data_IF_704021672371
#
_entry.id   IF_704021672371
#
_cell.length_a   1.000
_cell.length_b   1.000
_cell.length_c   1.000
_cell.angle_alpha   90.00
_cell.angle_beta   90.00
_cell.angle_gamma   90.00
#
_symmetry.space_group_name_H-M   'P 1'
#
loop_
_entity.id
_entity.type
_entity.pdbx_description
1 polymer ?
#
# COMPACT_ATOMS: atom_id res chain seq x y z
N UNK A 1 22.60 24.95 16.79
CA UNK A 1 23.76 23.57 16.46
C UNK A 1 23.50 22.97 15.29
N UNK A 2 24.78 22.92 14.58
CA UNK A 2 24.53 21.85 13.40
C UNK A 2 25.09 20.33 13.30
N UNK A 3 24.32 19.63 12.82
CA UNK A 3 25.00 18.31 12.61
C UNK A 3 25.63 18.35 11.29
N UNK A 4 26.90 17.89 10.97
CA UNK A 4 27.84 17.94 9.42
C UNK A 4 27.95 16.04 9.69
N UNK A 5 26.73 15.06 8.76
CA UNK A 5 26.95 13.66 8.00
C UNK A 5 28.26 13.72 7.77
N UNK A 6 28.89 12.47 8.32
CA UNK A 6 29.80 11.89 7.75
C UNK A 6 31.43 12.67 7.18
N UNK A 7 31.50 13.99 7.95
CA UNK A 7 32.03 14.77 7.86
C UNK A 7 32.12 16.03 6.82
N UNK A 8 30.94 15.84 5.71
CA UNK A 8 31.19 16.42 4.72
C UNK A 8 30.65 17.49 5.02
N UNK A 9 31.14 19.22 4.91
CA UNK A 9 30.43 20.21 5.38
C UNK A 9 29.25 20.61 4.20
N UNK A 10 29.44 19.77 3.15
CA UNK A 10 28.32 19.51 1.93
C UNK A 10 26.53 19.30 2.91
N UNK A 11 26.82 18.38 3.90
CA UNK A 11 25.89 18.02 4.12
C UNK A 11 25.61 18.22 5.77
N UNK A 12 25.17 19.68 5.56
CA UNK A 12 24.53 20.25 7.31
C UNK A 12 23.26 20.01 7.27
N UNK A 13 22.75 19.16 8.60
CA UNK A 13 21.47 18.89 9.06
C UNK A 13 21.02 19.93 9.91
N UNK A 14 20.23 20.92 10.20
CA UNK A 14 19.69 21.22 11.40
C UNK A 14 19.20 20.30 12.58
N UNK A 15 19.07 20.44 13.81
CA UNK A 15 19.04 19.49 14.80
C UNK A 15 17.77 18.61 14.69
N UNK A 16 17.04 19.72 14.35
CA UNK A 16 15.17 19.15 13.72
C UNK A 16 15.45 18.36 12.54
N UNK A 17 16.01 18.33 11.30
CA UNK A 17 15.87 17.48 10.01
C UNK A 17 16.93 16.31 10.94
N UNK A 18 18.23 16.61 11.84
CA UNK A 18 18.93 15.36 12.45
C UNK A 18 17.94 14.57 13.24
N UNK A 19 17.23 14.65 13.91
CA UNK A 19 16.11 14.57 15.35
C UNK A 19 15.33 13.38 14.29
N UNK A 20 14.67 14.39 12.99
CA UNK A 20 13.68 13.45 12.11
C UNK A 20 14.60 12.58 11.61
N UNK A 21 15.92 12.70 11.03
CA UNK A 21 16.53 11.59 10.21
C UNK A 21 17.08 10.38 11.15
N UNK A 22 16.67 10.36 12.19
CA UNK A 22 17.34 9.22 13.53
C UNK A 22 15.82 8.31 13.62
N UNK A 23 14.50 9.75 13.94
CA UNK A 23 13.62 8.76 14.09
C UNK A 23 13.24 7.94 12.62
N UNK A 24 13.32 7.90 12.00
CA UNK A 24 13.32 7.61 10.52
C UNK A 24 14.20 6.26 10.81
N UNK A 25 15.39 6.70 11.10
CA UNK A 25 16.73 5.29 11.22
C UNK A 25 15.92 4.33 12.25
N UNK A 26 15.37 4.77 13.81
CA UNK A 26 15.24 3.71 14.52
C UNK A 26 13.94 3.16 14.33
N UNK A 27 12.66 3.93 13.20
CA UNK A 27 11.65 3.02 12.83
C UNK A 27 12.13 1.57 11.86
N UNK A 28 13.06 2.51 11.11
CA UNK A 28 13.82 1.13 9.80
C UNK A 28 14.92 0.19 10.83
N UNK A 29 15.34 0.37 11.71
CA UNK A 29 16.26 -0.37 12.41
C UNK A 29 15.97 -1.20 13.35
N UNK A 30 14.44 -0.74 14.07
CA UNK A 30 13.89 -1.59 14.65
C UNK A 30 13.60 -2.46 14.91
N UNK A 31 13.27 -3.40 15.72
CA UNK A 31 13.05 -5.00 16.22
C UNK A 31 11.20 -5.29 15.99
N UNK A 32 10.03 -4.63 15.57
CA UNK A 32 9.02 -4.09 15.22
C UNK A 32 8.77 -5.16 13.68
N UNK A 33 7.57 -5.90 13.80
CA UNK A 33 7.29 -6.37 12.52
C UNK A 33 7.20 -5.62 11.45
N UNK A 34 6.96 -5.57 10.42
CA UNK A 34 7.82 -5.58 8.93
C UNK A 34 6.15 -4.55 9.01
N UNK A 35 4.84 -5.09 8.96
CA UNK A 35 4.04 -4.09 9.14
C UNK A 35 3.69 -3.12 9.88
N UNK A 36 4.50 -2.95 11.31
CA UNK A 36 4.30 -2.03 11.99
C UNK A 36 5.01 -0.90 11.58
N UNK A 37 6.36 -1.10 11.21
CA UNK A 37 7.78 -0.30 10.61
C UNK A 37 6.64 0.19 9.73
N UNK A 38 6.27 0.06 8.42
CA UNK A 38 5.62 0.31 7.28
C UNK A 38 4.31 1.80 8.01
N UNK A 39 4.08 1.15 8.84
CA UNK A 39 2.65 2.18 9.37
C UNK A 39 3.09 3.35 9.80
N UNK A 40 4.38 2.92 10.77
CA UNK A 40 5.22 4.21 11.53
C UNK A 40 5.77 4.82 10.38
N UNK A 41 6.70 4.70 9.68
CA UNK A 41 6.94 5.16 8.16
C UNK A 41 5.59 5.81 7.54
N UNK A 42 4.93 5.42 6.88
CA UNK A 42 3.67 6.29 6.44
C UNK A 42 3.19 7.69 7.32
N UNK A 43 2.99 7.36 8.46
CA UNK A 43 2.42 8.18 9.85
C UNK A 43 3.70 9.21 9.66
N UNK A 44 4.89 9.09 9.97
CA UNK A 44 6.52 9.74 9.36
C UNK A 44 6.41 10.62 8.73
N UNK A 45 6.03 10.34 7.41
CA UNK A 45 6.21 10.70 6.03
C UNK A 45 4.76 11.48 6.13
N UNK A 46 3.41 11.25 6.59
CA UNK A 46 2.71 12.13 6.54
C UNK A 46 2.65 13.56 7.35
N UNK A 47 3.00 13.46 8.57
CA UNK A 47 3.43 13.91 9.48
C UNK A 47 4.33 15.09 9.00
N UNK A 48 5.63 14.37 7.84
CA UNK A 48 6.55 15.89 7.27
C UNK A 48 6.17 17.08 6.48
N UNK A 49 5.02 16.67 5.90
CA UNK A 49 4.40 17.72 5.26
C UNK A 49 3.37 18.17 5.76
N UNK A 50 3.52 20.11 5.39
CA UNK A 50 2.37 20.42 6.17
C UNK A 50 0.88 20.46 5.48
N UNK A 51 0.11 20.65 6.48
CA UNK A 51 -1.04 20.27 5.82
C UNK A 51 -1.52 20.98 4.98
N UNK A 52 -1.40 22.31 4.70
CA UNK A 52 -1.68 22.98 3.51
C UNK A 52 -0.90 22.32 2.05
N UNK A 53 0.37 22.49 2.64
CA UNK A 53 1.56 21.76 0.96
C UNK A 53 0.63 20.04 0.86
N UNK A 54 0.45 19.05 2.13
CA UNK A 54 -0.57 18.04 1.47
C UNK A 54 -2.07 18.29 0.50
N UNK A 55 -2.63 19.41 0.90
CA UNK A 55 -4.00 19.37 0.54
C UNK A 55 -3.71 20.48 -1.16
N UNK A 56 -2.53 20.91 -0.79
CA UNK A 56 -2.25 21.64 -2.49
C UNK A 56 -1.82 20.58 -3.31
N UNK A 57 -0.90 19.70 -2.77
CA UNK A 57 -0.44 18.53 -3.30
C UNK A 57 -1.19 17.83 -4.28
N UNK A 58 -2.58 17.40 -3.23
CA UNK A 58 -3.67 16.60 -3.76
C UNK A 58 -4.39 17.38 -4.48
N UNK A 59 -4.81 18.57 -4.94
CA UNK A 59 -5.44 19.41 -5.77
C UNK A 59 -4.51 19.37 -6.91
N UNK A 60 -3.17 20.01 -6.96
CA UNK A 60 -2.30 19.67 -8.33
C UNK A 60 -2.33 17.95 -8.87
N UNK A 61 -2.61 17.26 -7.98
CA UNK A 61 -2.71 15.56 -8.91
C UNK A 61 -3.93 15.36 -9.47
N UNK A 62 -5.24 15.63 -8.96
CA UNK A 62 -6.32 15.73 -9.76
C UNK A 62 -6.76 16.62 -10.93
N UNK A 63 -5.70 17.63 -10.66
CA UNK A 63 -5.64 18.81 -11.48
C UNK A 63 -5.18 17.68 -12.61
N UNK A 64 -3.57 17.11 -12.78
CA UNK A 64 -3.05 16.41 -13.63
C UNK A 64 -3.81 14.96 -13.94
N UNK A 65 -4.19 14.19 -13.37
CA UNK A 65 -4.28 13.01 -13.48
C UNK A 65 -6.05 12.87 -13.66
N UNK A 66 -6.75 13.11 -14.42
CA UNK A 66 -8.47 12.40 -14.65
C UNK A 66 -8.64 11.67 -13.51
N UNK A 67 -7.82 10.19 -13.99
CA UNK A 67 -8.63 9.04 -13.37
C UNK A 67 -8.41 9.29 -11.49
N UNK A 68 -7.89 9.97 -11.39
CA UNK A 68 -7.95 10.61 -9.64
C UNK A 68 -9.10 10.47 -9.17
N UNK A 69 -10.31 11.20 -9.94
CA UNK A 69 -11.55 11.21 -9.23
C UNK A 69 -12.52 9.77 -8.82
N UNK A 70 -11.74 8.90 -9.42
CA UNK A 70 -11.68 7.36 -8.85
C UNK A 70 -11.47 7.06 -7.87
N UNK A 71 -10.40 7.44 -7.32
CA UNK A 71 -9.58 7.07 -5.84
C UNK A 71 -10.43 7.67 -4.66
N UNK A 72 -9.76 6.71 -3.66
CA UNK A 72 -10.41 7.60 -2.06
C UNK A 72 -9.36 8.46 -1.71
N UNK A 73 -10.03 9.33 -1.25
CA UNK A 73 -9.10 10.19 -0.20
C UNK A 73 -7.80 10.05 0.24
N UNK A 74 -7.93 8.83 1.14
CA UNK A 74 -6.74 8.28 1.53
C UNK A 74 -5.40 7.86 0.69
N UNK A 75 -6.44 7.27 -0.41
CA UNK A 75 -4.87 7.07 -1.10
C UNK A 75 -4.52 7.97 -1.98
N UNK A 76 -5.49 9.47 -2.23
CA UNK A 76 -4.87 10.68 -3.24
C UNK A 76 -4.00 11.45 -2.30
N UNK A 77 -3.76 11.01 -0.68
CA UNK A 77 -2.76 11.33 0.10
C UNK A 77 -1.78 11.03 -0.09
N UNK A 78 -1.71 9.81 0.34
CA UNK A 78 -0.74 9.25 0.24
C UNK A 78 0.15 9.22 -1.37
N UNK A 79 -0.14 9.39 -2.68
CA UNK A 79 -0.31 9.35 -3.59
C UNK A 79 0.96 10.95 -3.34
N UNK A 80 -0.43 11.95 -3.40
CA UNK A 80 0.09 14.01 -3.31
C UNK A 80 1.45 14.00 -2.55
N UNK A 81 1.47 13.18 -1.15
CA UNK A 81 2.60 13.31 -0.51
C UNK A 81 3.63 12.67 -0.77
N UNK A 82 3.94 11.49 -1.46
CA UNK A 82 4.95 10.51 -2.26
C UNK A 82 5.48 11.44 -3.04
N UNK A 83 4.29 11.80 -3.95
CA UNK A 83 4.77 13.03 -5.60
C UNK A 83 5.42 14.28 -4.52
N UNK A 84 4.74 15.25 -3.72
CA UNK A 84 5.53 16.29 -2.97
C UNK A 84 6.76 15.71 -2.18
N UNK A 85 6.99 15.01 -2.02
CA UNK A 85 8.40 14.39 -1.14
C UNK A 85 9.39 14.19 -2.42
N UNK A 86 8.79 13.23 -3.17
CA UNK A 86 9.66 13.00 -4.21
C UNK A 86 10.39 14.38 -5.17
N UNK A 87 9.53 15.19 -5.46
CA UNK A 87 9.69 16.51 -5.74
C UNK A 87 10.83 17.04 -5.03
N UNK A 88 10.86 17.35 -3.52
CA UNK A 88 12.34 17.83 -3.07
C UNK A 88 13.06 16.84 -2.63
N UNK A 89 13.18 15.59 -3.04
CA UNK A 89 14.18 15.17 -3.09
C UNK A 89 15.05 14.87 -4.09
N UNK A 90 14.13 15.31 -5.53
CA UNK A 90 14.57 16.04 -6.76
C UNK A 90 15.92 17.01 -6.79
N UNK A 91 16.02 17.51 -5.65
CA UNK A 91 17.22 18.68 -5.70
C UNK A 91 18.44 17.68 -5.19
N UNK A 92 18.20 16.40 -4.38
CA UNK A 92 18.69 15.82 -3.47
C UNK A 92 19.39 14.53 -3.96
N UNK A 93 19.17 14.36 -4.62
CA UNK A 93 19.60 12.59 -5.11
C UNK A 93 20.12 11.99 -4.71
N UNK A 94 21.41 12.11 -3.62
CA UNK A 94 21.93 10.73 -2.87
C UNK A 94 21.17 11.01 -1.92
N UNK A 95 19.64 11.35 -1.28
CA UNK A 95 19.34 11.18 -0.59
C UNK A 95 18.37 10.09 -0.31
N UNK A 96 17.80 9.75 0.42
CA UNK A 96 17.31 8.16 0.81
C UNK A 96 15.58 8.21 0.09
N UNK A 97 15.18 8.03 -0.78
CA UNK A 97 14.01 8.01 -1.17
C UNK A 97 12.52 6.71 -0.70
N UNK A 98 12.52 5.78 0.70
CA UNK A 98 12.03 4.85 1.25
C UNK A 98 10.77 6.05 1.57
N UNK A 99 10.77 7.35 2.09
CA UNK A 99 9.34 7.81 2.64
C UNK A 99 8.47 8.34 1.02
N UNK A 100 9.43 8.07 0.36
CA UNK A 100 8.26 8.65 -1.40
C UNK A 100 7.57 6.96 -1.80
N UNK A 101 8.81 6.09 -1.67
CA UNK A 101 7.95 4.54 -1.99
C UNK A 101 7.06 4.01 -1.40
N UNK A 102 7.02 4.57 0.26
CA UNK A 102 6.23 4.30 1.24
C UNK A 102 4.92 4.17 0.81
N UNK A 103 4.87 5.94 0.93
CA UNK A 103 3.61 6.63 0.15
C UNK A 103 2.28 5.92 -0.88
N UNK A 104 3.61 5.41 -2.36
CA UNK A 104 2.86 4.64 -3.27
C UNK A 104 2.42 3.36 -2.80
N UNK A 105 3.13 2.63 -2.11
CA UNK A 105 2.94 1.41 -1.33
C UNK A 105 1.35 1.42 -0.77
N UNK A 106 1.11 2.57 -0.06
CA UNK A 106 -0.07 3.04 1.11
C UNK A 106 -1.28 2.47 0.02
N UNK A 107 -1.14 4.04 -0.80
CA UNK A 107 -2.01 4.37 -1.43
C UNK A 107 -2.75 2.70 -2.28
N UNK A 108 -2.04 2.06 -2.64
CA UNK A 108 -2.60 0.82 -3.22
C UNK A 108 -3.18 -0.12 -2.15
N UNK A 109 -2.70 -0.47 -0.81
CA UNK A 109 -3.37 -0.42 0.52
C UNK A 109 -4.71 -0.22 0.59
N UNK A 110 -4.40 1.70 0.62
CA UNK A 110 -6.25 2.16 0.81
C UNK A 110 -7.24 1.49 -0.04
N UNK A 111 -6.76 1.61 -1.37
CA UNK A 111 -7.58 1.16 -2.63
C UNK A 111 -7.89 -0.29 -2.52
N UNK A 112 -7.01 -1.32 -1.77
CA UNK A 112 -7.52 -2.64 -1.69
C UNK A 112 -8.43 -3.21 -0.55
N UNK A 113 -8.00 -2.08 0.56
CA UNK A 113 -8.91 -2.29 1.62
C UNK A 113 -10.35 -1.61 1.37
N UNK A 114 -10.38 -0.51 0.28
CA UNK A 114 -11.61 0.48 -0.09
C UNK A 114 -12.27 -0.67 -0.52
N UNK A 115 -11.90 -1.46 -1.73
CA UNK A 115 -12.76 -1.93 -2.83
C UNK A 115 -12.76 -2.97 -2.62
N UNK A 116 -11.77 -3.88 -2.14
CA UNK A 116 -12.09 -5.03 -2.01
C UNK A 116 -12.34 -5.98 -0.49
N UNK A 117 -11.75 -5.42 0.10
CA UNK A 117 -12.18 -6.18 1.35
C UNK A 117 -12.79 -5.39 2.37
N UNK A 118 -13.60 -4.36 2.40
CA UNK A 118 -14.31 -3.41 2.81
C UNK A 118 -16.04 -4.42 2.23
N UNK A 119 -15.99 -3.81 0.98
CA UNK A 119 -17.28 -5.20 0.39
C UNK A 119 -17.38 -6.21 0.54
N UNK A 120 -16.13 -7.02 1.20
CA UNK A 120 -16.01 -9.00 1.61
C UNK A 120 -16.72 -8.44 2.43
N UNK A 121 -16.09 -7.81 3.14
CA UNK A 121 -16.44 -7.98 4.83
C UNK A 121 -17.75 -8.26 5.03
N UNK A 122 -18.94 -6.45 4.41
CA UNK A 122 -20.37 -6.32 4.50
C UNK A 122 -21.10 -7.56 3.65
N UNK A 123 -20.47 -8.36 2.96
CA UNK A 123 -21.09 -9.85 2.05
C UNK A 123 -20.56 -11.04 3.09
N UNK A 124 -19.49 -11.19 3.77
CA UNK A 124 -19.30 -12.46 5.01
C UNK A 124 -19.97 -11.96 5.69
N UNK A 125 -20.64 -10.77 6.47
CA UNK A 125 -21.02 -10.32 7.99
C UNK A 125 -22.32 -11.37 8.04
N UNK A 126 -23.16 -12.26 7.05
CA UNK A 126 -24.14 -13.07 7.31
C UNK A 126 -23.33 -14.72 7.53
N UNK A 127 -22.46 -14.63 7.28
CA UNK A 127 -21.92 -16.21 6.99
C UNK A 127 -21.00 -16.31 8.31
N UNK A 128 -20.85 -18.20 8.36
CA UNK A 128 -20.11 -18.16 9.93
C UNK A 128 -18.84 -18.59 9.07
N UNK A 129 -17.58 -17.39 9.38
CA UNK A 129 -16.59 -17.91 8.86
C UNK A 129 -15.20 -18.51 10.02
N UNK A 130 -15.72 -19.22 11.33
CA UNK A 130 -14.97 -20.05 12.48
C UNK A 130 -14.53 -20.96 11.74
N UNK A 131 -14.35 -21.64 10.94
CA UNK A 131 -13.34 -22.33 10.00
C UNK A 131 -12.35 -21.40 9.17
N UNK A 132 -12.70 -20.76 8.96
CA UNK A 132 -11.67 -20.02 8.15
C UNK A 132 -10.94 -19.22 8.61
N UNK A 133 -11.33 -18.88 10.23
CA UNK A 133 -10.75 -17.86 10.93
C UNK A 133 -9.34 -18.73 11.25
N UNK A 134 -9.51 -19.87 11.79
CA UNK A 134 -8.53 -21.12 11.96
C UNK A 134 -7.60 -21.46 11.35
N UNK A 135 -7.76 -21.30 9.69
CA UNK A 135 -6.96 -21.14 8.46
C UNK A 135 -5.53 -20.53 8.78
N UNK A 136 -4.37 -21.11 8.23
CA UNK A 136 -3.00 -20.38 8.55
C UNK A 136 -2.87 -19.55 6.87
N UNK A 137 -3.91 -19.41 6.21
CA UNK A 137 -3.97 -18.66 4.94
C UNK A 137 -4.77 -17.99 4.52
N UNK A 138 -6.47 -18.36 5.05
CA UNK A 138 -7.33 -17.28 5.19
C UNK A 138 -7.42 -16.62 6.35
N UNK A 139 -7.07 -16.65 7.62
CA UNK A 139 -7.53 -16.64 9.16
C UNK A 139 -7.42 -15.15 9.32
N UNK A 140 -6.54 -14.46 9.03
CA UNK A 140 -6.39 -12.92 8.65
C UNK A 140 -7.56 -11.88 8.31
N UNK A 141 -7.79 -12.57 6.86
CA UNK A 141 -8.76 -11.96 6.06
C UNK A 141 -10.22 -12.59 6.62
N UNK A 142 -10.06 -13.38 7.43
CA UNK A 142 -11.12 -13.79 7.91
C UNK A 142 -11.42 -13.41 9.21
N UNK A 143 -10.52 -12.95 9.85
CA UNK A 143 -11.14 -12.14 11.22
C UNK A 143 -11.34 -10.73 10.90
N UNK A 144 -10.80 -9.80 9.77
CA UNK A 144 -11.07 -8.51 9.55
C UNK A 144 -12.40 -8.78 9.01
N UNK A 145 -13.39 -10.01 8.18
CA UNK A 145 -14.18 -9.77 7.50
C UNK A 145 -15.61 -9.88 8.80
N UNK A 146 -15.12 -10.64 9.84
CA UNK A 146 -16.21 -11.06 10.82
C UNK A 146 -16.15 -9.83 11.65
N UNK A 147 -14.84 -8.81 11.74
CA UNK A 147 -15.14 -7.58 12.71
C UNK A 147 -14.26 -6.74 11.96
N UNK A 148 -14.94 -6.17 11.41
CA UNK A 148 -14.52 -5.26 10.71
C UNK A 148 -13.78 -3.95 11.19
N UNK A 149 -13.92 -3.73 12.56
CA UNK A 149 -13.62 -2.67 13.21
C UNK A 149 -11.73 -3.48 13.76
N UNK A 150 -11.20 -4.25 13.39
CA UNK A 150 -10.36 -4.71 13.19
C UNK A 150 -9.02 -3.95 12.17
N UNK A 151 -8.08 -4.22 12.31
CA UNK A 151 -7.14 -3.54 11.60
C UNK A 151 -6.65 -4.37 9.55
N UNK A 152 -7.41 -3.61 9.44
CA UNK A 152 -7.28 -4.75 7.78
C UNK A 152 -5.94 -5.39 7.42
N UNK A 153 -6.07 -6.58 6.76
CA UNK A 153 -4.85 -7.67 6.39
C UNK A 153 -4.20 -6.71 5.67
N UNK A 154 -2.92 -7.02 5.80
CA UNK A 154 -1.79 -6.19 4.84
C UNK A 154 -1.54 -6.44 3.66
N UNK A 155 -0.72 -5.74 2.65
CA UNK A 155 -0.92 -6.47 1.08
C UNK A 155 -0.28 -7.88 1.46
N UNK A 156 0.94 -8.34 1.39
CA UNK A 156 1.12 -9.42 2.05
C UNK A 156 0.43 -10.72 2.56
N UNK A 157 -0.56 -10.59 3.40
CA UNK A 157 -1.59 -11.45 3.96
C UNK A 157 -2.78 -11.59 2.75
N UNK A 158 -2.66 -10.29 2.15
CA UNK A 158 -3.95 -10.48 0.79
C UNK A 158 -3.56 -11.11 -0.31
N UNK A 159 -1.97 -11.07 -0.53
CA UNK A 159 -1.86 -11.69 -1.82
C UNK A 159 -1.56 -13.38 -0.98
N UNK A 160 -1.40 -13.41 -0.09
CA UNK A 160 -1.27 -14.88 0.21
C UNK A 160 -2.41 -15.21 0.01
N UNK A 161 -3.53 -14.54 0.75
CA UNK A 161 -5.43 -15.23 0.79
C UNK A 161 -5.41 -15.21 -1.09
N UNK A 162 -5.12 -14.31 -1.96
CA UNK A 162 -5.09 -14.55 -3.23
C UNK A 162 -4.54 -15.35 -4.06
N UNK A 163 -3.51 -15.98 -3.41
CA UNK A 163 -2.75 -17.36 -4.17
C UNK A 163 -3.60 -18.60 -3.23
N UNK A 164 -3.82 -18.31 -2.46
CA UNK A 164 -4.78 -19.48 -2.21
C UNK A 164 -6.22 -19.74 -2.64
N UNK A 165 -6.83 -18.56 -3.14
CA UNK A 165 -8.05 -18.62 -4.02
C UNK A 165 -8.03 -18.74 -5.15
N UNK A 166 -6.80 -18.65 -5.95
CA UNK A 166 -6.19 -18.98 -7.36
C UNK A 166 -5.88 -20.31 -7.25
N UNK A 167 -5.13 -21.26 -6.55
CA UNK A 167 -3.96 -22.18 -6.84
C UNK A 167 -4.83 -23.32 -6.22
N UNK A 168 -5.66 -23.16 -4.75
CA UNK A 168 -6.50 -24.33 -4.39
C UNK A 168 -7.66 -25.07 -4.51
N UNK A 169 -7.67 -25.23 -5.52
CA UNK A 169 -9.01 -26.07 -5.85
C UNK A 169 -10.13 -26.66 -4.49
N UNK A 170 -9.43 -27.55 -4.18
CA UNK A 170 -10.09 -28.16 -2.45
C UNK A 170 -10.72 -26.42 -1.69
N UNK A 171 -9.97 -25.47 -1.46
CA UNK A 171 -10.36 -24.55 -0.44
C UNK A 171 -11.15 -23.94 -1.27
N UNK A 172 -11.35 -23.60 -2.74
CA UNK A 172 -12.48 -23.40 -3.16
C UNK A 172 -14.22 -23.48 -3.09
N UNK A 173 -13.99 -24.88 -2.94
CA UNK A 173 -15.12 -26.02 -2.57
C UNK A 173 -15.53 -25.58 -1.17
N UNK A 174 -14.54 -25.96 -0.42
CA UNK A 174 -14.87 -25.96 1.34
C UNK A 174 -14.84 -24.55 1.93
N UNK A 175 -14.18 -23.15 1.71
CA UNK A 175 -13.63 -22.50 2.25
C UNK A 175 -15.18 -21.30 2.11
N UNK A 176 -16.01 -20.81 3.47
CA UNK A 176 -16.82 -20.16 2.92
C UNK A 176 -16.28 -18.88 2.56
N UNK A 177 -15.51 -17.99 3.07
CA UNK A 177 -15.01 -17.06 2.92
C UNK A 177 -14.65 -16.45 1.42
N UNK A 178 -13.92 -17.52 0.90
CA UNK A 178 -13.38 -17.95 -0.58
C UNK A 178 -14.71 -17.99 -1.45
N UNK A 179 -15.81 -18.59 -1.15
CA UNK A 179 -16.99 -18.29 -1.93
C UNK A 179 -17.76 -17.70 -2.02
N UNK A 180 -17.61 -16.84 -1.20
CA UNK A 180 -17.85 -15.22 -0.72
C UNK A 180 -17.45 -14.37 -1.50
N UNK A 181 -15.94 -14.36 -1.40
CA UNK A 181 -14.94 -13.24 -2.47
C UNK A 181 -15.65 -13.98 -3.63
N UNK A 182 -15.51 -15.41 -4.38
CA UNK A 182 -15.62 -15.57 -5.93
C UNK A 182 -17.23 -15.10 -6.21
N UNK A 183 -18.06 -14.90 -5.13
CA UNK A 183 -19.34 -14.48 -5.71
C UNK A 183 -19.31 -13.08 -6.01
N UNK A 184 -18.65 -12.13 -5.12
CA UNK A 184 -18.37 -10.82 -5.38
C UNK A 184 -17.33 -10.41 -6.34
N UNK A 185 -16.36 -11.19 -6.49
CA UNK A 185 -15.97 -10.88 -7.37
C UNK A 185 -16.67 -11.01 -9.09
N UNK A 186 -17.50 -12.27 -9.45
CA UNK A 186 -18.28 -12.79 -10.44
C UNK A 186 -18.96 -11.12 -10.51
N UNK A 187 -19.50 -9.73 -9.72
CA UNK A 187 -20.38 -9.16 -9.85
C UNK A 187 -19.74 -7.77 -10.84
N UNK A 188 -18.11 -7.90 -10.28
CA UNK A 188 -18.10 -6.84 -11.26
C UNK A 188 -17.05 -7.22 -12.92
N UNK A 189 -17.31 -5.82 -13.34
CA UNK A 189 -17.41 -6.57 -14.92
C UNK A 189 -15.85 -6.66 -15.40
N UNK A 190 -14.45 -6.59 -14.67
CA UNK A 190 -13.03 -6.82 -15.38
C UNK A 190 -12.48 -7.23 -14.07
N UNK A 191 -12.98 -8.42 -13.31
CA UNK A 191 -12.17 -8.80 -12.27
C UNK A 191 -11.58 -10.36 -12.62
N UNK A 192 -11.64 -10.53 -13.77
CA UNK A 192 -10.66 -11.13 -14.29
C UNK A 192 -8.78 -11.43 -13.71
N UNK A 193 -9.04 -10.25 -14.09
CA UNK A 193 -7.24 -9.45 -13.59
C UNK A 193 -7.66 -9.70 -12.22
N UNK A 194 -8.19 -9.74 -10.93
CA UNK A 194 -8.17 -10.08 -9.79
C UNK A 194 -8.04 -11.76 -9.55
N UNK A 195 -8.04 -12.66 -10.58
CA UNK A 195 -7.94 -13.89 -9.95
C UNK A 195 -7.05 -14.65 -10.97
N UNK A 196 -6.45 -13.85 -11.83
CA UNK A 196 -5.24 -13.95 -12.87
C UNK A 196 -3.68 -14.30 -12.09
N UNK A 197 -3.26 -15.32 -12.37
CA UNK A 197 -2.34 -16.13 -11.25
C UNK A 197 -0.56 -15.09 -11.62
N UNK A 198 -1.02 -14.04 -13.07
CA UNK A 198 -0.20 -13.46 -13.46
C UNK A 198 -0.49 -11.41 -12.93
N UNK A 199 -2.45 -11.77 -12.31
CA UNK A 199 -2.70 -10.77 -11.93
C UNK A 199 -2.42 -9.73 -10.41
N UNK A 200 -3.43 -9.66 -10.12
CA UNK A 200 -3.24 -8.68 -8.60
C UNK A 200 -2.27 -9.77 -7.79
N UNK A 201 -2.44 -10.86 -7.51
CA UNK A 201 -1.53 -11.54 -7.11
C UNK A 201 -0.01 -11.06 -6.93
N UNK A 202 0.06 -11.57 -8.10
CA UNK A 202 1.46 -10.97 -8.84
C UNK A 202 2.32 -9.68 -8.38
N UNK A 203 0.90 -8.87 -9.05
CA UNK A 203 1.27 -7.36 -8.73
C UNK A 203 1.64 -6.74 -7.15
N UNK A 204 1.04 -7.94 -6.31
CA UNK A 204 0.87 -7.85 -4.92
C UNK A 204 2.39 -7.97 -4.51
N UNK A 205 2.66 -8.98 -4.79
CA UNK A 205 4.07 -9.85 -4.92
C UNK A 205 4.98 -9.12 -5.26
N UNK A 206 5.18 -8.29 -6.53
CA UNK A 206 5.87 -7.40 -6.73
C UNK A 206 5.78 -6.24 -5.70
N UNK A 207 4.98 -5.57 -5.80
CA UNK A 207 4.94 -4.56 -4.71
C UNK A 207 5.77 -4.66 -3.32
N UNK A 208 5.61 -5.64 -2.47
CA UNK A 208 5.51 -6.02 -1.37
C UNK A 208 6.85 -6.36 -0.83
N UNK A 209 7.51 -7.22 -1.74
CA UNK A 209 8.87 -7.64 -1.84
C UNK A 209 9.81 -7.05 -3.03
N UNK A 210 9.49 -5.93 -3.51
CA UNK A 210 10.75 -5.01 -4.73
C UNK A 210 10.82 -4.13 -4.02
N UNK A 211 9.46 -3.48 -3.63
CA UNK A 211 9.45 -1.93 -3.26
C UNK A 211 9.01 -1.93 -1.45
N UNK A 212 7.75 -2.53 -0.75
CA UNK A 212 7.53 -1.99 0.58
C UNK A 212 8.72 -2.21 1.54
N UNK A 213 8.97 -3.84 1.60
CA UNK A 213 9.31 -4.60 2.66
C UNK A 213 10.64 -3.89 2.51
N UNK A 214 11.38 -3.43 1.09
CA UNK A 214 12.96 -2.80 0.89
C UNK A 214 12.58 -1.11 1.86
N UNK A 215 11.86 -0.26 1.60
CA UNK A 215 11.58 0.63 1.99
C UNK A 215 10.81 0.64 3.80
N UNK A 216 10.96 -0.27 4.40
CA UNK A 216 10.68 -0.77 5.61
C UNK A 216 11.66 -1.07 6.39
N UNK A 217 12.72 -1.60 5.33
CA UNK A 217 13.75 -2.19 6.35
C UNK A 217 14.77 -1.23 5.75
N UNK A 218 16.07 -1.61 6.54
CA UNK A 218 17.21 -0.59 6.37
C UNK A 218 17.71 -0.75 4.91
N UNK A 219 17.05 -0.88 4.31
CA UNK A 219 17.38 -1.18 2.45
C UNK A 219 17.98 0.70 2.45
N UNK A 220 18.32 1.16 1.33
CA UNK A 220 18.84 2.62 0.50
C UNK A 220 17.55 2.44 -0.68
N UNK A 221 17.18 2.57 -0.76
CA UNK A 221 16.40 2.74 -1.51
C UNK A 221 16.86 4.60 -2.40
N UNK A 222 16.88 4.58 -3.88
CA UNK A 222 17.35 5.51 -4.61
C UNK A 222 16.14 6.02 -5.72
N UNK A 223 16.32 7.02 -6.34
CA UNK A 223 15.45 7.89 -7.08
C UNK A 223 14.96 6.77 -8.34
N UNK A 224 15.71 5.77 -8.61
CA UNK A 224 15.09 4.95 -9.70
C UNK A 224 14.25 3.90 -9.35
N UNK A 225 14.54 3.73 -7.83
CA UNK A 225 13.27 2.37 -7.14
C UNK A 225 12.17 3.15 -7.14
N UNK A 226 12.18 4.44 -6.93
CA UNK A 226 10.63 5.30 -6.57
C UNK A 226 10.58 5.09 -8.02
N UNK A 227 11.25 5.83 -8.96
CA UNK A 227 10.22 5.40 -10.52
C UNK A 227 9.65 4.52 -10.95
N UNK A 228 10.54 3.31 -10.60
CA UNK A 228 9.70 2.08 -11.02
C UNK A 228 8.44 1.46 -10.17
N UNK A 229 8.68 2.05 -8.75
CA UNK A 229 7.35 1.74 -7.80
C UNK A 229 6.40 2.31 -8.76
N UNK A 230 6.48 3.41 -9.32
CA UNK A 230 5.68 5.26 -9.68
C UNK A 230 5.16 4.67 -10.65
N UNK A 231 5.58 3.85 -11.65
CA UNK A 231 5.36 3.28 -12.65
C UNK A 231 4.06 2.49 -12.41
N UNK A 232 4.29 1.17 -11.57
CA UNK A 232 3.80 0.40 -11.04
C UNK A 232 2.49 0.68 -10.87
N UNK A 233 2.43 1.48 -9.51
CA UNK A 233 1.17 2.31 -9.02
C UNK A 233 0.47 2.60 -9.71
N UNK A 234 0.80 3.98 -10.41
CA UNK A 234 0.01 5.05 -10.83
C UNK A 234 1.02 5.41 -12.30
N UNK A 235 1.21 4.33 -13.01
CA UNK A 235 1.41 4.95 -14.41
C UNK A 235 0.29 4.61 -15.15
N UNK A 236 0.80 3.96 -16.48
CA UNK A 236 -0.62 3.93 -18.12
C UNK A 236 -1.02 2.83 -17.22
N UNK A 237 -0.24 2.29 -16.76
CA UNK A 237 -1.08 0.58 -16.69
C UNK A 237 -0.93 0.25 -15.35
N UNK A 238 -0.80 1.03 -14.06
CA UNK A 238 -0.82 0.93 -12.83
C UNK A 238 -1.27 0.69 -12.19
N UNK A 239 -1.33 -0.40 -11.00
CA UNK A 239 -1.93 -1.02 -10.06
C UNK A 239 -3.71 -0.34 -9.96
N UNK A 240 -3.54 0.84 -9.45
CA UNK A 240 -4.18 1.71 -8.79
C UNK A 240 -5.85 1.80 -10.44
N UNK A 241 -4.96 1.94 -11.03
CA UNK A 241 -6.17 1.95 -12.14
C UNK A 241 -6.64 0.51 -12.27
N UNK A 242 -6.39 -0.43 -12.53
CA UNK A 242 -5.96 -1.83 -12.81
C UNK A 242 -7.29 -1.78 -11.72
N UNK A 243 -6.81 -1.95 -10.45
CA UNK A 243 -8.06 -2.27 -9.48
C UNK A 243 -9.10 -1.32 -9.40
N UNK A 244 -9.20 -0.17 -9.98
CA UNK A 244 -10.62 0.43 -10.10
C UNK A 244 -11.41 0.15 -11.45
N UNK A 245 -10.36 -0.24 -12.87
CA UNK A 245 -11.61 -1.13 -13.70
C UNK A 245 -11.67 -2.28 -12.91
N UNK A 246 -11.20 -3.32 -12.38
CA UNK A 246 -11.56 -4.15 -11.86
C UNK A 246 -12.62 -4.57 -10.74
N UNK A 247 -12.96 -3.46 -10.40
CA UNK A 247 -13.86 -3.56 -9.00
C UNK A 247 -15.19 -2.66 -9.56
N UNK A 248 -14.77 -2.33 -11.02
CA UNK A 248 -16.04 -1.79 -10.96
C UNK A 248 -17.65 -2.56 -11.42
N UNK A 249 -18.83 -1.93 -11.09
CA UNK A 249 -19.82 -3.02 -11.21
C UNK A 249 -20.67 -3.29 -12.32
N UNK A 250 -21.39 -4.00 -12.60
CA UNK A 250 -21.94 -3.93 -13.41
C UNK A 250 -23.04 -2.57 -13.47
N UNK A 251 -22.99 -2.18 -14.10
CA UNK A 251 -24.64 -1.29 -14.65
C UNK A 251 -25.58 -2.04 -14.79
#
# INVERSE_FOLDING_TARGET
MITVYGGDWSKRLCNGCYGRLLSLYEIKAGTAADDQRAEDLASALLSAVARDDQRQAERLFRASEKRAEFLSEEALRFIATAEHVAGQLEAYPQLEWSPAVIGLCKAVEAEVVGRILRPLSVRASREDLSGDKNDKDLGRVAAFCADPGRKPPELGTFAHFLQTVIHSQQRRETSVLIGVFLKLTAEWTASHWLLDPNGLHHMLGVLTNSFRNRAAHIDELGKEDYLNCRELVIGSQGALWRLVVSTERHR
#
